data_IF_058624495130
#
_entry.id   IF_058624495130
#
_cell.length_a   1.000
_cell.length_b   1.000
_cell.length_c   1.000
_cell.angle_alpha   90.00
_cell.angle_beta   90.00
_cell.angle_gamma   90.00
#
_symmetry.space_group_name_H-M   'P 1'
#
loop_
_entity.id
_entity.type
_entity.pdbx_description
1 polymer ?
#
# COMPACT_ATOMS: atom_id res chain seq x y z
N UNK A 1 -13.98 4.49 0.99
CA UNK A 1 -12.14 4.17 1.86
C UNK A 1 -12.26 4.03 3.06
N UNK A 2 -11.68 2.71 3.10
CA UNK A 2 -11.34 1.92 4.82
C UNK A 2 -9.99 2.55 5.06
N UNK A 3 -9.74 2.78 6.75
CA UNK A 3 -8.53 2.88 7.20
C UNK A 3 -8.24 1.65 7.73
N UNK A 4 -7.62 0.64 7.81
CA UNK A 4 -6.89 -0.65 8.09
C UNK A 4 -6.04 -0.11 9.38
N UNK A 5 -6.40 -0.90 10.27
CA UNK A 5 -5.82 -0.57 11.60
C UNK A 5 -4.23 -1.48 11.38
N UNK A 6 -4.23 -2.26 11.04
CA UNK A 6 -3.12 -3.35 11.44
C UNK A 6 -2.52 -3.27 10.02
N UNK A 7 -1.46 -3.37 10.15
CA UNK A 7 -0.11 -3.40 8.74
C UNK A 7 -0.79 -5.06 7.94
N UNK A 8 -0.46 -5.77 8.66
CA UNK A 8 -0.52 -6.90 7.98
C UNK A 8 -1.81 -7.00 7.06
N UNK A 9 -3.08 -7.12 7.80
CA UNK A 9 -4.32 -7.00 6.93
C UNK A 9 -4.30 -5.88 5.63
N UNK A 10 -3.53 -4.77 6.15
CA UNK A 10 -3.38 -3.92 4.92
C UNK A 10 -2.23 -4.26 3.58
N UNK A 11 -1.21 -5.11 4.18
CA UNK A 11 -0.12 -5.36 3.30
C UNK A 11 -1.22 -6.65 2.39
N UNK A 12 -1.56 -7.59 2.81
CA UNK A 12 -2.55 -8.79 2.32
C UNK A 12 -3.22 -8.19 1.59
N UNK A 13 -4.36 -7.42 2.00
CA UNK A 13 -5.23 -6.75 1.30
C UNK A 13 -4.47 -5.62 0.00
N UNK A 14 -3.75 -5.48 0.17
CA UNK A 14 -2.89 -4.59 -0.98
C UNK A 14 -2.45 -5.62 -2.11
N UNK A 15 -2.03 -6.57 -1.88
CA UNK A 15 -1.46 -7.81 -2.65
C UNK A 15 -2.32 -8.14 -3.37
N UNK A 16 -3.45 -8.65 -2.86
CA UNK A 16 -4.79 -9.25 -3.16
C UNK A 16 -5.37 -8.16 -4.11
N UNK A 17 -5.86 -7.08 -3.73
CA UNK A 17 -6.17 -6.51 -4.79
C UNK A 17 -5.39 -6.40 -5.88
N UNK A 18 -4.08 -5.97 -5.73
CA UNK A 18 -3.02 -5.98 -7.10
C UNK A 18 -2.70 -6.73 -7.93
N UNK A 19 -3.18 -8.47 -7.39
CA UNK A 19 -3.25 -9.58 -8.16
C UNK A 19 -4.51 -10.00 -8.90
N UNK A 20 -5.41 -9.30 -8.12
CA UNK A 20 -6.47 -9.68 -8.64
C UNK A 20 -6.89 -8.86 -9.64
N UNK A 21 -6.30 -7.67 -10.09
CA UNK A 21 -6.40 -6.46 -11.21
C UNK A 21 -5.30 -5.66 -11.19
N UNK A 22 -4.70 -5.69 -12.22
CA UNK A 22 -2.90 -5.67 -11.61
C UNK A 22 -2.87 -4.06 -12.54
N UNK A 23 -3.77 -4.03 -13.81
CA UNK A 23 -3.54 -3.15 -15.05
C UNK A 23 -4.65 -1.83 -14.28
N UNK A 24 -5.33 -1.87 -12.93
CA UNK A 24 -6.48 -1.32 -12.90
C UNK A 24 -6.35 -1.11 -11.29
N UNK A 25 -5.52 -1.42 -10.71
CA UNK A 25 -4.83 -1.02 -9.31
C UNK A 25 -3.65 0.30 -9.04
N UNK A 26 -4.03 1.54 -8.83
CA UNK A 26 -2.91 2.09 -7.86
C UNK A 26 -2.51 1.96 -6.46
N UNK A 27 -0.90 1.91 -6.30
CA UNK A 27 -0.08 2.23 -5.17
C UNK A 27 0.08 3.84 -4.56
N UNK A 28 -0.41 4.43 -3.73
CA UNK A 28 -0.05 6.06 -3.99
C UNK A 28 0.75 5.94 -2.12
N UNK A 29 1.40 6.60 -2.17
CA UNK A 29 2.59 7.04 -0.41
C UNK A 29 2.15 8.60 -0.43
N UNK A 30 1.89 9.06 0.49
CA UNK A 30 1.93 10.28 0.73
C UNK A 30 2.53 10.76 1.91
N UNK A 31 3.73 11.38 2.01
CA UNK A 31 4.48 12.06 3.42
C UNK A 31 4.00 12.99 3.64
N UNK A 32 3.45 13.05 5.16
CA UNK A 32 3.17 14.42 5.79
C UNK A 32 3.96 14.92 6.86
N UNK A 33 5.03 15.67 6.45
CA UNK A 33 6.24 15.94 7.65
C UNK A 33 5.76 16.52 8.61
N UNK A 34 4.84 17.55 8.27
CA UNK A 34 4.08 18.30 9.93
C UNK A 34 2.94 17.18 10.46
N UNK A 35 3.27 16.69 10.06
CA UNK A 35 1.88 15.35 10.79
C UNK A 35 2.77 14.46 11.29
N UNK A 36 4.03 14.25 11.27
CA UNK A 36 4.70 13.26 11.14
C UNK A 36 4.16 11.65 11.02
N UNK A 37 3.37 11.60 9.31
CA UNK A 37 3.18 10.49 8.99
C UNK A 37 2.87 9.96 7.86
N UNK A 38 2.91 9.09 7.28
CA UNK A 38 3.00 8.73 5.87
C UNK A 38 1.45 7.80 6.01
N UNK A 39 0.44 8.38 4.57
CA UNK A 39 -0.29 7.69 4.34
C UNK A 39 -0.55 7.01 2.80
N UNK A 40 -0.52 6.00 3.39
CA UNK A 40 -0.63 4.35 2.13
C UNK A 40 -1.74 4.55 1.82
N UNK A 41 -2.33 4.20 0.32
CA UNK A 41 -3.78 4.06 -0.59
C UNK A 41 -3.01 2.84 -1.56
N UNK A 42 -3.88 2.08 -1.50
CA UNK A 42 -4.09 0.92 -2.74
C UNK A 42 -5.42 1.29 -3.29
N UNK A 43 -5.72 1.46 -4.48
CA UNK A 43 -7.20 1.29 -4.96
C UNK A 43 -7.20 0.74 -6.63
N UNK A 44 -8.17 0.38 -6.64
CA UNK A 44 -8.72 -0.27 -8.30
C UNK A 44 -9.77 0.39 -8.96
N UNK A 45 -10.30 1.81 -8.00
CA UNK A 45 -11.17 2.32 -8.78
C UNK A 45 -12.67 2.27 -8.34
N UNK A 46 -12.93 0.44 -7.48
CA UNK A 46 -13.41 0.41 -7.36
C UNK A 46 -14.05 0.11 -6.04
N UNK A 47 -13.23 -0.31 -4.86
CA UNK A 47 -12.60 -0.63 -3.96
C UNK A 47 -10.80 0.24 -3.29
N UNK A 48 -11.08 0.41 -2.15
CA UNK A 48 -9.95 1.80 -1.55
C UNK A 48 -9.63 1.35 -0.60
N UNK A 49 -8.38 0.91 0.15
CA UNK A 49 -7.48 0.64 1.21
C UNK A 49 -7.04 1.81 1.65
N UNK A 50 -6.80 1.80 3.29
CA UNK A 50 -5.86 3.02 3.44
C UNK A 50 -5.05 2.39 4.65
N UNK A 51 -3.97 2.97 5.00
CA UNK A 51 -3.25 2.47 6.11
C UNK A 51 -2.31 3.75 6.37
N UNK A 52 -2.25 4.34 7.67
CA UNK A 52 -1.75 5.54 8.28
C UNK A 52 -0.58 4.80 9.39
N UNK A 53 0.79 5.30 8.66
CA UNK A 53 1.73 5.12 9.31
C UNK A 53 2.26 6.18 10.18
N UNK A 54 2.50 6.27 11.54
CA UNK A 54 2.92 6.71 12.34
C UNK A 54 4.11 6.59 13.06
N UNK A 55 4.66 4.73 12.95
CA UNK A 55 5.56 4.79 13.96
C UNK A 55 7.01 4.24 12.52
N UNK A 56 8.69 4.73 13.23
CA UNK A 56 9.30 4.54 12.44
C UNK A 56 9.37 3.04 11.58
N UNK A 57 9.30 1.66 12.57
CA UNK A 57 9.35 0.35 12.26
C UNK A 57 8.38 -0.08 10.87
N UNK A 58 7.02 0.89 10.47
CA UNK A 58 6.42 0.59 9.38
C UNK A 58 6.90 1.04 7.97
N UNK A 59 8.19 1.70 8.21
CA UNK A 59 8.68 2.49 7.06
C UNK A 59 9.59 1.41 6.24
N UNK A 60 10.52 0.41 7.13
CA UNK A 60 10.63 -0.84 6.23
C UNK A 60 9.97 -1.60 6.09
N UNK A 61 8.58 -1.54 6.49
CA UNK A 61 7.57 -2.76 6.23
C UNK A 61 7.01 -2.02 4.76
N UNK A 62 6.51 -0.57 4.43
CA UNK A 62 6.55 0.38 3.59
C UNK A 62 7.38 0.07 2.08
N UNK A 63 8.22 0.62 2.35
CA UNK A 63 9.53 0.02 1.55
C UNK A 63 9.54 -1.81 1.20
N UNK A 64 9.95 -2.42 1.77
CA UNK A 64 9.32 -4.15 1.38
C UNK A 64 8.23 -4.11 0.42
N UNK A 65 6.93 -3.59 0.78
CA UNK A 65 6.04 -4.02 0.17
C UNK A 65 6.01 -3.03 -1.34
N UNK A 66 6.81 -2.00 -1.34
CA UNK A 66 6.79 -1.52 -2.31
C UNK A 66 7.65 -2.02 -3.46
N UNK A 67 8.70 -2.45 -2.70
CA UNK A 67 9.87 -3.30 -4.19
C UNK A 67 8.88 -4.28 -4.01
N UNK A 68 7.95 -5.11 -3.46
CA UNK A 68 7.66 -6.60 -4.02
C UNK A 68 6.55 -5.95 -5.11
N UNK A 69 5.73 -5.10 -4.80
CA UNK A 69 4.69 -4.39 -5.84
C UNK A 69 5.64 -4.06 -7.41
N UNK A 70 6.70 -3.47 -6.86
CA UNK A 70 7.19 -2.80 -8.02
C UNK A 70 7.93 -4.23 -8.66
N UNK A 71 8.02 -5.46 -8.26
CA UNK A 71 8.89 -6.88 -8.88
C UNK A 71 7.46 -6.95 -9.63
N UNK A 72 6.20 -7.32 -9.00
CA UNK A 72 5.23 -7.89 -9.87
C UNK A 72 4.68 -7.17 -11.00
N UNK A 73 4.96 -5.85 -11.06
CA UNK A 73 4.96 -5.12 -11.73
C UNK A 73 5.96 -5.15 -13.23
N UNK A 74 6.84 -5.47 -12.76
CA UNK A 74 8.11 -5.21 -13.97
C UNK A 74 8.40 -6.96 -14.27
N UNK A 75 8.29 -7.87 -13.64
CA UNK A 75 7.35 -9.66 -14.09
C UNK A 75 6.40 -9.31 -15.51
N UNK A 76 7.25 -10.19 -16.32
CA UNK A 76 6.49 -10.49 -17.64
C UNK A 76 5.56 -11.49 -17.41
N UNK A 77 5.32 -11.97 -16.25
CA UNK A 77 4.36 -13.31 -15.68
C UNK A 77 3.70 -12.17 -14.51
#
# INVERSE_FOLDING_TARGET
>A
MVFVKNWEDFEIAAESMYMANPKNCRYTMKYVHSKGHILLKMTDNVKCIQYKAENMPDLKKIEKLSANLMGHMASKE
#
